data_IF_392998957666
#
_entry.id   IF_392998957666
#
_cell.length_a   1.000
_cell.length_b   1.000
_cell.length_c   1.000
_cell.angle_alpha   90.00
_cell.angle_beta   90.00
_cell.angle_gamma   90.00
#
_symmetry.space_group_name_H-M   'P 1'
#
loop_
_entity.id
_entity.type
_entity.pdbx_description
1 polymer ?
#
# COMPACT_ATOMS: atom_id res chain seq x y z
N UNK A 1 -3.39 -27.19 7.09
CA UNK A 1 -5.22 -27.09 7.38
C UNK A 1 -5.60 -25.96 7.59
N UNK A 2 -6.44 -26.23 6.10
CA UNK A 2 -7.42 -25.21 5.49
C UNK A 2 -8.67 -24.31 6.39
N UNK A 3 -8.12 -23.23 6.63
CA UNK A 3 -9.97 -22.67 7.18
C UNK A 3 -10.39 -22.35 6.31
N UNK A 4 -11.56 -22.52 5.47
CA UNK A 4 -12.40 -22.43 4.95
C UNK A 4 -12.74 -20.95 4.92
N UNK A 5 -12.95 -20.24 3.67
CA UNK A 5 -13.44 -19.00 3.59
C UNK A 5 -15.32 -19.42 3.88
N UNK A 6 -15.77 -18.98 5.09
CA UNK A 6 -17.22 -19.53 5.61
C UNK A 6 -18.00 -18.63 4.81
N UNK A 7 -18.74 -18.16 3.53
CA UNK A 7 -19.61 -17.57 2.60
C UNK A 7 -20.51 -17.66 3.99
N UNK A 8 -21.01 -16.77 4.67
CA UNK A 8 -22.48 -16.66 5.66
C UNK A 8 -23.18 -15.00 5.00
N UNK A 9 -24.49 -15.40 4.04
CA UNK A 9 -24.88 -14.23 4.21
C UNK A 9 -25.73 -14.23 5.18
N UNK A 10 -24.82 -12.90 6.12
CA UNK A 10 -25.41 -11.99 7.40
C UNK A 10 -26.47 -10.90 6.98
N UNK A 11 -27.76 -11.66 6.77
CA UNK A 11 -28.84 -10.76 7.05
C UNK A 11 -28.42 -9.65 7.95
N UNK A 12 -28.39 -8.36 7.61
CA UNK A 12 -28.14 -7.21 8.79
C UNK A 12 -29.57 -6.63 8.88
N UNK A 13 -29.85 -6.53 10.29
CA UNK A 13 -30.51 -5.39 10.34
C UNK A 13 -29.70 -4.24 10.75
N UNK A 14 -29.58 -3.71 9.59
CA UNK A 14 -28.73 -2.20 9.63
C UNK A 14 -29.21 -1.84 7.94
N UNK A 15 -29.95 -0.63 8.24
CA UNK A 15 -30.30 -0.16 7.09
C UNK A 15 -29.52 0.48 5.80
N UNK A 16 -28.64 0.56 6.03
CA UNK A 16 -27.51 1.30 5.28
C UNK A 16 -26.43 0.10 4.84
N UNK A 17 -26.49 -0.66 4.75
CA UNK A 17 -25.35 -1.67 3.91
C UNK A 17 -26.00 -3.17 3.78
N UNK A 18 -25.93 -2.85 2.48
CA UNK A 18 -25.79 -4.44 1.32
C UNK A 18 -24.57 -4.85 1.11
N UNK A 19 -24.01 -5.34 1.76
CA UNK A 19 -22.28 -5.74 1.31
C UNK A 19 -21.87 -6.84 1.65
N UNK A 20 -20.73 -7.30 1.40
CA UNK A 20 -19.82 -8.82 1.42
C UNK A 20 -18.85 -8.44 2.21
N UNK A 21 -18.34 -8.92 3.74
CA UNK A 21 -17.86 -8.91 4.34
C UNK A 21 -16.50 -9.13 3.88
N UNK A 22 -14.92 -8.90 4.01
CA UNK A 22 -13.63 -9.06 4.12
C UNK A 22 -13.30 -9.13 5.22
N UNK A 23 -12.54 -9.91 5.99
CA UNK A 23 -11.60 -9.24 7.29
C UNK A 23 -9.80 -9.42 6.22
N UNK A 24 -9.41 -7.96 6.37
CA UNK A 24 -8.17 -8.07 5.77
C UNK A 24 -7.32 -7.19 6.73
N UNK A 25 -6.60 -8.18 7.83
CA UNK A 25 -5.55 -7.39 8.82
C UNK A 25 -6.91 -6.90 10.01
N UNK A 26 -6.43 -5.55 10.01
CA UNK A 26 -6.16 -4.78 11.45
C UNK A 26 -7.37 -4.22 11.02
N UNK A 27 -8.23 -4.16 9.99
CA UNK A 27 -9.61 -3.32 9.68
C UNK A 27 -10.69 -5.14 8.91
N UNK A 28 -11.97 -3.99 9.13
CA UNK A 28 -12.55 -4.87 8.11
C UNK A 28 -13.30 -4.08 7.24
N UNK A 29 -12.75 -4.70 5.73
CA UNK A 29 -13.60 -3.84 4.55
C UNK A 29 -15.27 -4.71 4.34
N UNK A 30 -15.98 -3.58 4.03
CA UNK A 30 -17.03 -4.02 3.51
C UNK A 30 -17.12 -3.35 2.12
N UNK A 31 -17.84 -4.23 1.00
CA UNK A 31 -18.25 -3.48 -0.21
C UNK A 31 -19.46 -2.98 0.08
N UNK A 32 -20.01 -1.69 -0.44
CA UNK A 32 -21.30 -0.78 -0.01
C UNK A 32 -21.66 -0.27 -0.99
N UNK A 33 -23.07 0.07 -1.32
CA UNK A 33 -23.88 1.06 -1.84
C UNK A 33 -24.18 2.31 -1.65
N UNK A 34 -24.05 2.86 -2.01
CA UNK A 34 -24.63 4.38 -1.86
C UNK A 34 -25.56 4.26 -1.73
N UNK A 35 -26.29 4.85 -0.69
CA UNK A 35 -27.87 5.02 -0.88
C UNK A 35 -28.53 6.12 -0.91
N UNK A 36 -28.06 7.43 -0.43
CA UNK A 36 -28.03 8.27 -0.21
C UNK A 36 -28.27 9.17 -1.33
N UNK A 37 -29.49 10.05 -1.63
CA UNK A 37 -30.07 11.13 -2.60
C UNK A 37 -29.66 12.27 -2.91
N UNK A 38 -28.66 12.39 -0.76
CA UNK A 38 -28.01 13.50 -0.96
C UNK A 38 -26.28 13.58 -1.44
N UNK A 39 -25.98 14.22 -2.98
CA UNK A 39 -24.61 13.96 -3.12
C UNK A 39 -23.63 14.27 -2.51
N UNK A 40 -22.92 14.00 -1.71
CA UNK A 40 -21.18 14.01 -0.90
C UNK A 40 -20.57 13.91 -2.33
N UNK A 41 -19.74 15.06 -2.48
CA UNK A 41 -18.60 14.97 -3.79
C UNK A 41 -18.10 13.71 -4.03
N UNK A 42 -18.03 13.28 -4.96
CA UNK A 42 -17.64 11.82 -5.41
C UNK A 42 -18.64 10.20 -4.85
N UNK A 43 -19.66 10.55 -4.34
CA UNK A 43 -20.67 9.46 -3.85
C UNK A 43 -22.43 9.71 -4.72
N UNK A 44 -22.48 9.21 -5.61
CA UNK A 44 -23.27 9.47 -6.31
C UNK A 44 -23.91 7.98 -5.80
N UNK A 45 -25.57 8.00 -5.79
CA UNK A 45 -26.42 6.58 -5.97
C UNK A 45 -26.42 6.17 -6.29
N UNK A 46 -26.05 4.63 -6.11
CA UNK A 46 -26.04 3.35 -6.58
C UNK A 46 -24.30 2.99 -7.01
N UNK A 47 -23.50 4.08 -6.75
CA UNK A 47 -22.01 3.91 -6.73
C UNK A 47 -21.57 3.08 -5.62
N UNK A 48 -20.77 1.86 -6.23
CA UNK A 48 -19.64 1.10 -5.22
C UNK A 48 -18.90 1.56 -5.05
N UNK A 49 -17.97 1.19 -3.72
CA UNK A 49 -17.21 2.14 -2.75
C UNK A 49 -16.93 1.06 -1.33
N UNK A 50 -15.76 1.01 -0.99
CA UNK A 50 -15.06 -0.13 -0.02
C UNK A 50 -15.41 1.20 1.12
N UNK A 51 -16.14 0.71 2.19
CA UNK A 51 -16.15 0.97 3.66
C UNK A 51 -14.87 0.17 4.57
N UNK A 52 -13.99 0.67 4.98
CA UNK A 52 -12.85 0.17 5.97
C UNK A 52 -12.90 0.61 7.19
N UNK A 53 -13.22 -0.01 7.86
CA UNK A 53 -13.73 -0.02 9.28
C UNK A 53 -12.74 -0.58 10.62
N UNK A 54 -12.46 0.56 11.15
CA UNK A 54 -11.65 0.47 12.46
C UNK A 54 -12.59 0.39 13.77
N UNK A 55 -12.32 -0.73 13.67
CA UNK A 55 -13.47 -1.36 15.61
C UNK A 55 -12.38 -2.32 15.98
N UNK A 56 -12.08 -1.67 17.37
CA UNK A 56 -10.67 -2.42 17.93
C UNK A 56 -11.02 -3.68 18.68
N UNK A 57 -12.73 -4.02 19.11
CA UNK A 57 -13.16 -4.82 19.28
C UNK A 57 -12.29 -6.39 17.97
N UNK A 58 -12.51 -5.92 16.77
CA UNK A 58 -11.98 -7.03 15.92
C UNK A 58 -10.65 -7.07 15.47
N UNK A 59 -9.72 -6.54 16.43
CA UNK A 59 -8.01 -6.52 16.05
C UNK A 59 -8.08 -7.85 16.62
N UNK A 60 -7.08 -8.59 16.53
CA UNK A 60 -6.17 -9.75 16.63
C UNK A 60 -5.23 -8.78 17.64
N UNK A 61 -5.23 -9.11 19.27
CA UNK A 61 -4.53 -8.29 20.22
C UNK A 61 -3.14 -9.52 20.62
N UNK A 62 -3.33 -10.25 19.97
CA UNK A 62 -2.04 -11.17 20.40
C UNK A 62 -1.80 -11.78 21.45
N UNK A 63 -2.97 -11.98 22.20
CA UNK A 63 -2.75 -12.28 23.49
C UNK A 63 -2.97 -10.90 24.31
N UNK A 64 -2.77 -10.23 23.66
CA UNK A 64 -2.98 -8.98 24.84
C UNK A 64 -1.50 -7.93 24.53
N UNK A 65 -0.82 -8.32 23.46
CA UNK A 65 0.35 -7.96 23.63
C UNK A 65 0.17 -6.75 23.58
N UNK A 66 -0.86 -6.73 22.04
CA UNK A 66 -1.02 -5.02 21.60
C UNK A 66 -2.01 -4.15 22.46
N UNK A 67 -1.98 -3.18 22.22
CA UNK A 67 -3.22 -2.39 22.70
C UNK A 67 -4.41 -2.29 21.49
N UNK A 68 -5.41 -2.42 21.15
CA UNK A 68 -6.28 -2.54 20.22
C UNK A 68 -6.65 -1.13 20.11
N UNK A 69 -7.10 -0.11 20.93
CA UNK A 69 -7.14 0.83 20.38
C UNK A 69 -6.09 1.97 20.08
N UNK A 70 -5.16 1.93 20.49
CA UNK A 70 -3.97 2.21 20.01
C UNK A 70 -3.62 1.75 18.48
N UNK A 71 -3.57 0.64 18.16
CA UNK A 71 -3.64 -0.07 16.81
C UNK A 71 -4.53 0.47 15.65
N UNK A 72 -5.77 0.52 16.14
CA UNK A 72 -6.38 0.88 15.50
C UNK A 72 -6.73 2.12 14.94
N UNK A 73 -6.36 2.89 15.81
CA UNK A 73 -5.98 4.48 16.13
C UNK A 73 -5.26 4.87 14.96
N UNK A 74 -3.89 3.96 15.21
CA UNK A 74 -2.53 4.45 14.51
C UNK A 74 -3.13 4.21 13.01
N UNK A 75 -3.58 3.00 12.50
CA UNK A 75 -4.00 2.72 11.10
C UNK A 75 -4.94 3.79 10.70
N UNK A 76 -5.84 3.76 11.39
CA UNK A 76 -6.99 4.99 10.65
C UNK A 76 -6.08 6.37 10.33
N UNK A 77 -5.44 6.99 11.43
CA UNK A 77 -4.53 7.84 11.32
C UNK A 77 -3.97 8.20 10.46
N UNK A 78 -3.13 7.02 10.12
CA UNK A 78 -1.82 6.96 9.14
C UNK A 78 -2.85 6.89 7.82
N UNK A 79 -3.55 6.16 7.68
CA UNK A 79 -3.90 5.95 6.11
C UNK A 79 -4.78 7.12 5.76
N UNK A 80 -5.40 7.99 6.52
CA UNK A 80 -6.35 9.01 5.85
C UNK A 80 -5.33 10.12 5.63
N UNK A 81 -4.27 10.12 6.73
CA UNK A 81 -3.20 10.99 6.73
C UNK A 81 -2.53 10.79 5.23
N UNK A 82 -1.89 9.89 4.71
CA UNK A 82 -1.50 8.98 3.33
C UNK A 82 -2.46 9.52 2.19
N UNK A 83 -3.87 8.78 2.47
CA UNK A 83 -4.84 9.68 1.34
C UNK A 83 -4.88 11.08 1.15
N UNK A 84 -4.80 12.02 2.02
CA UNK A 84 -4.40 13.28 2.07
C UNK A 84 -3.13 13.59 1.23
N UNK A 85 -2.21 13.05 1.72
CA UNK A 85 -0.99 13.35 0.77
C UNK A 85 -0.97 12.90 -0.14
N UNK A 86 -1.00 12.10 -0.57
CA UNK A 86 -1.71 11.77 -2.28
C UNK A 86 -2.84 12.15 -2.92
N UNK A 87 -3.72 13.47 -2.00
CA UNK A 87 -4.90 13.65 -3.08
C UNK A 87 -4.38 13.97 -4.52
N UNK A 88 -3.57 14.42 -5.22
CA UNK A 88 -3.38 14.70 -6.58
C UNK A 88 -2.95 12.96 -7.08
N UNK A 89 -3.06 12.34 -6.91
CA UNK A 89 -2.50 10.79 -7.71
C UNK A 89 -4.21 10.33 -7.22
N UNK A 90 -4.97 10.23 -6.42
CA UNK A 90 -5.71 9.39 -6.27
C UNK A 90 -7.02 9.32 -7.82
N UNK A 91 -7.57 8.13 -7.77
CA UNK A 91 -8.28 7.60 -9.11
C UNK A 91 -7.33 7.18 -10.08
N UNK A 92 -5.62 7.00 -9.90
CA UNK A 92 -4.91 6.78 -10.59
C UNK A 92 -3.81 5.85 -10.20
N UNK A 93 -2.57 6.40 -9.18
CA UNK A 93 -2.31 5.32 -8.54
C UNK A 93 -2.67 4.54 -7.43
N UNK A 94 -3.37 5.89 -6.22
CA UNK A 94 -4.17 4.79 -5.21
C UNK A 94 -5.64 5.19 -5.72
N UNK A 95 -6.86 4.61 -4.81
CA UNK A 95 -7.83 4.83 -4.69
C UNK A 95 -8.58 6.48 -4.47
N UNK A 96 -9.54 7.28 -4.93
CA UNK A 96 -10.48 8.16 -4.39
C UNK A 96 -11.08 7.71 -3.04
N UNK A 97 -10.20 8.83 -2.14
CA UNK A 97 -10.67 9.13 -0.96
C UNK A 97 -12.02 10.00 -0.61
N UNK A 98 -13.18 9.30 -0.19
CA UNK A 98 -14.72 10.03 -0.13
C UNK A 98 -14.72 10.34 1.16
N UNK A 99 -13.80 10.08 1.99
CA UNK A 99 -13.69 10.67 3.32
C UNK A 99 -13.92 9.92 4.67
N UNK A 100 -13.88 10.67 5.80
CA UNK A 100 -13.69 9.81 7.14
C UNK A 100 -15.22 9.92 8.11
N UNK A 101 -15.58 8.57 8.40
CA UNK A 101 -17.14 8.79 8.98
C UNK A 101 -16.89 8.28 10.36
N UNK A 102 -17.93 8.60 11.14
CA UNK A 102 -18.18 7.62 12.50
C UNK A 102 -19.18 6.98 12.24
N UNK A 103 -19.57 5.79 13.07
CA UNK A 103 -20.30 4.89 12.97
C UNK A 103 -20.32 4.84 14.74
N UNK A 104 -21.86 4.54 14.63
CA UNK A 104 -22.50 4.33 16.50
C UNK A 104 -22.93 2.64 16.17
N UNK A 105 -22.38 2.22 16.55
CA UNK A 105 -22.31 0.66 16.58
C UNK A 105 -23.44 0.61 17.89
N UNK A 106 -24.20 -0.25 18.16
CA UNK A 106 -24.93 -0.72 19.47
C UNK A 106 -23.96 -1.55 19.97
N UNK A 107 -23.94 -1.67 21.54
CA UNK A 107 -23.23 -2.91 22.06
C UNK A 107 -24.34 -3.55 22.86
N UNK A 108 -25.17 -2.74 23.08
CA UNK A 108 -26.59 -3.06 24.02
C UNK A 108 -27.97 -1.88 23.64
N UNK A 109 -28.83 -2.32 24.16
CA UNK A 109 -30.52 -1.40 23.90
C UNK A 109 -29.35 -0.13 24.60
N UNK A 110 -29.06 0.01 25.13
CA UNK A 110 -28.62 1.96 26.03
C UNK A 110 -27.65 1.76 25.44
N UNK A 111 -26.46 1.60 24.71
CA UNK A 111 -25.22 1.83 25.23
C UNK A 111 -24.75 1.71 22.91
N UNK A 112 -24.06 2.48 22.84
CA UNK A 112 -23.16 2.21 21.78
C UNK A 112 -21.58 3.07 21.67
N UNK A 113 -21.21 2.23 20.91
CA UNK A 113 -19.42 2.80 21.02
C UNK A 113 -19.76 3.28 19.51
N UNK A 114 -18.44 4.66 19.15
CA UNK A 114 -17.91 5.19 18.23
C UNK A 114 -17.45 4.07 17.07
N UNK A 115 -17.07 4.13 16.34
CA UNK A 115 -16.05 3.30 15.28
C UNK A 115 -15.82 3.99 14.37
N UNK A 116 -14.36 4.58 14.09
CA UNK A 116 -13.77 4.92 13.00
C UNK A 116 -14.50 3.98 11.54
N UNK A 117 -14.77 4.94 10.41
CA UNK A 117 -14.60 4.35 8.94
C UNK A 117 -14.02 5.19 7.92
N UNK A 118 -13.47 5.08 6.41
CA UNK A 118 -13.05 5.53 5.97
C UNK A 118 -13.92 5.13 4.75
N UNK A 119 -14.13 5.86 3.81
CA UNK A 119 -14.69 5.48 2.07
C UNK A 119 -13.83 5.93 1.38
N UNK A 120 -13.44 4.61 0.65
CA UNK A 120 -12.28 4.67 -1.12
C UNK A 120 -13.30 3.83 -1.74
N UNK A 121 -12.47 4.46 -3.19
CA UNK A 121 -12.78 3.63 -4.16
C UNK A 121 -13.08 2.42 -4.56
N UNK A 122 -13.72 1.67 -4.98
CA UNK A 122 -13.49 0.30 -4.77
C UNK A 122 -13.20 0.10 -6.42
N UNK A 123 -11.80 -0.72 -6.50
CA UNK A 123 -11.11 -1.01 -7.40
C UNK A 123 -11.48 -2.72 -7.82
N UNK A 124 -12.19 -2.95 -8.91
CA UNK A 124 -12.23 -3.59 -9.57
C UNK A 124 -11.06 -4.63 -9.93
N UNK A 125 -11.13 -5.78 -9.68
CA UNK A 125 -9.93 -6.69 -9.85
C UNK A 125 -9.38 -7.73 -8.82
N UNK A 126 -8.78 -8.70 -8.79
CA UNK A 126 -7.80 -9.17 -7.97
C UNK A 126 -6.54 -8.25 -7.49
N UNK A 127 -5.96 -7.93 -6.11
CA UNK A 127 -4.70 -8.14 -5.57
C UNK A 127 -3.30 -8.64 -6.65
N UNK A 128 -2.15 -8.27 -6.98
CA UNK A 128 -1.56 -9.04 -7.25
C UNK A 128 -0.84 -10.59 -6.77
N UNK A 129 -1.34 -10.59 -5.22
CA UNK A 129 -1.00 -11.63 -4.64
C UNK A 129 -2.13 -12.59 -4.77
N UNK A 130 -3.59 -12.39 -5.59
CA UNK A 130 -4.52 -13.36 -5.95
C UNK A 130 -4.14 -13.39 -7.37
N UNK A 131 -3.61 -13.24 -8.04
CA UNK A 131 -3.57 -13.08 -9.15
C UNK A 131 -2.45 -14.20 -9.97
N UNK A 132 -2.46 -14.46 -10.95
CA UNK A 132 -1.78 -15.82 -11.40
C UNK A 132 -0.35 -14.67 -12.11
N UNK A 133 0.97 -14.41 -12.18
CA UNK A 133 1.73 -13.61 -13.11
C UNK A 133 1.63 -14.66 -14.13
N UNK A 134 1.78 -16.18 -13.82
CA UNK A 134 1.77 -16.52 -15.42
C UNK A 134 0.55 -16.06 -16.87
N UNK A 135 -0.41 -15.80 -16.20
CA UNK A 135 -1.22 -15.32 -17.00
C UNK A 135 -0.99 -14.02 -17.54
N UNK A 136 -0.39 -13.36 -16.68
CA UNK A 136 -0.22 -11.44 -17.28
C UNK A 136 1.29 -11.50 -18.21
N UNK A 137 1.07 -11.24 -19.60
CA UNK A 137 2.16 -11.08 -20.28
C UNK A 137 3.38 -10.26 -19.64
N UNK A 138 4.66 -10.73 -19.88
CA UNK A 138 6.18 -10.07 -19.13
C UNK A 138 5.67 -8.83 -19.58
N UNK A 139 5.54 -8.07 -20.59
CA UNK A 139 5.46 -6.44 -20.97
C UNK A 139 4.63 -5.72 -19.67
N UNK A 140 3.32 -6.44 -19.36
CA UNK A 140 1.89 -6.10 -19.07
C UNK A 140 2.78 -6.01 -17.32
N UNK A 141 3.39 -6.89 -16.53
CA UNK A 141 4.30 -7.23 -15.38
C UNK A 141 5.56 -5.88 -15.31
N UNK A 142 5.70 -5.69 -16.36
CA UNK A 142 7.07 -4.57 -16.36
C UNK A 142 5.86 -3.52 -16.04
N UNK A 143 4.89 -2.98 -16.76
CA UNK A 143 4.54 -1.88 -16.48
C UNK A 143 3.87 -1.90 -15.40
N UNK A 144 3.48 -2.96 -14.95
CA UNK A 144 2.93 -2.77 -13.46
C UNK A 144 4.07 -2.73 -12.48
N UNK A 145 5.22 -3.15 -12.55
CA UNK A 145 6.40 -3.01 -11.70
C UNK A 145 6.86 -1.55 -11.63
N UNK A 146 6.77 -1.54 -12.86
CA UNK A 146 7.47 0.12 -13.38
C UNK A 146 6.02 1.42 -12.62
N UNK A 147 4.55 1.19 -12.54
CA UNK A 147 3.93 2.25 -11.69
C UNK A 147 4.43 1.95 -10.66
N UNK A 148 4.28 0.59 -9.60
CA UNK A 148 4.88 0.71 -7.58
C UNK A 148 6.47 1.16 -8.04
N UNK A 149 6.89 1.25 -8.63
CA UNK A 149 8.16 1.85 -8.52
C UNK A 149 8.25 3.63 -8.54
N UNK A 150 7.44 3.93 -9.45
CA UNK A 150 7.29 5.19 -9.44
C UNK A 150 6.53 5.86 -8.21
N UNK A 151 5.65 5.41 -7.72
CA UNK A 151 4.70 5.36 -6.57
C UNK A 151 5.35 5.42 -5.57
N UNK A 152 6.28 4.43 -5.02
CA UNK A 152 6.71 4.14 -3.61
C UNK A 152 7.98 5.17 -3.98
N UNK A 153 8.47 5.50 -5.36
CA UNK A 153 9.60 7.12 -5.68
C UNK A 153 8.46 8.36 -4.95
N UNK A 154 7.23 8.52 -5.37
CA UNK A 154 6.11 9.40 -4.79
C UNK A 154 6.27 9.74 -3.34
N UNK A 155 5.97 8.25 -2.89
CA UNK A 155 5.61 8.49 -1.42
C UNK A 155 7.43 8.73 -0.75
N UNK A 156 8.46 8.67 -1.35
CA UNK A 156 9.31 8.56 -0.95
C UNK A 156 9.70 9.97 -0.70
N UNK A 157 9.31 10.66 -1.98
CA UNK A 157 9.66 12.36 -2.33
C UNK A 157 8.94 13.53 -1.23
N UNK A 158 7.96 12.71 -0.75
CA UNK A 158 7.03 12.99 -0.02
C UNK A 158 7.39 12.77 1.71
N UNK A 159 8.16 11.97 1.96
CA UNK A 159 8.99 12.17 2.98
C UNK A 159 8.30 11.20 3.45
N UNK A 160 7.43 9.68 2.92
CA UNK A 160 6.49 8.80 3.63
C UNK A 160 7.12 7.89 3.10
N UNK A 161 7.22 6.71 4.01
CA UNK A 161 7.48 5.56 3.98
C UNK A 161 6.64 4.58 4.08
N UNK A 162 6.29 3.11 2.91
CA UNK A 162 5.35 2.28 3.14
C UNK A 162 6.24 0.82 3.05
N UNK A 163 6.17 0.43 4.30
CA UNK A 163 6.40 -0.26 4.97
C UNK A 163 6.18 -1.56 4.40
N UNK A 164 4.44 -1.54 4.31
CA UNK A 164 3.84 -2.35 3.89
C UNK A 164 2.94 -2.52 2.24
N UNK A 165 4.00 -1.66 1.62
CA UNK A 165 4.18 -1.99 -0.17
C UNK A 165 4.53 -3.69 -0.22
N UNK A 166 3.24 -4.48 -0.38
CA UNK A 166 3.32 -5.64 -0.94
C UNK A 166 2.52 -6.22 -1.91
N UNK A 167 2.39 -7.08 -2.63
CA UNK A 167 1.51 -7.58 -3.53
C UNK A 167 -0.10 -7.64 -3.17
N UNK A 168 0.00 -8.22 -1.76
CA UNK A 168 -1.86 -8.02 -1.29
C UNK A 168 -1.93 -6.92 -1.44
N UNK A 169 -1.56 -5.86 -1.14
CA UNK A 169 -1.74 -4.00 -1.38
C UNK A 169 -1.66 -3.58 -2.82
N UNK A 170 -1.47 -3.95 -3.71
CA UNK A 170 -1.54 -3.57 -5.09
C UNK A 170 -2.81 -4.88 -5.82
N UNK A 171 -3.34 -3.83 -6.00
CA UNK A 171 -4.60 -4.34 -7.32
C UNK A 171 -4.11 -4.22 -8.62
N UNK A 172 -4.16 -5.45 -9.41
CA UNK A 172 -4.06 -4.93 -10.88
C UNK A 172 -5.10 -4.70 -11.56
N UNK A 173 -5.18 -3.03 -11.84
CA UNK A 173 -6.05 -2.35 -12.72
C UNK A 173 -5.98 -2.78 -14.46
N UNK A 174 -7.02 -3.09 -14.73
CA UNK A 174 -7.69 -3.19 -16.17
C UNK A 174 -8.62 -1.67 -16.68
N UNK A 175 -8.17 -0.65 -15.90
CA UNK A 175 -8.98 0.98 -16.30
C UNK A 175 -8.12 1.41 -17.18
N UNK A 176 -8.98 2.44 -17.98
CA UNK A 176 -7.72 3.66 -18.59
C UNK A 176 -7.54 4.76 -18.13
N UNK A 177 -8.16 4.99 -17.03
CA UNK A 177 -8.05 5.80 -16.06
C UNK A 177 -6.95 5.73 -14.61
N UNK A 178 -6.83 4.35 -14.39
CA UNK A 178 -5.79 4.24 -13.59
C UNK A 178 -4.58 3.69 -14.48
N UNK A 179 -3.59 3.68 -13.49
CA UNK A 179 -2.34 2.90 -13.38
C UNK A 179 -2.20 1.62 -13.72
N UNK A 180 -1.56 0.92 -14.31
CA UNK A 180 -1.62 -0.54 -14.23
C UNK A 180 -0.74 -1.26 -13.24
N UNK A 181 -0.87 -0.60 -11.96
CA UNK A 181 -1.17 -0.82 -10.30
C UNK A 181 -1.81 -0.06 -9.88
N UNK A 182 -2.81 -0.14 -8.39
CA UNK A 182 -3.03 0.40 -7.85
C UNK A 182 -2.76 0.33 -6.47
N UNK A 183 -2.36 1.22 -5.63
CA UNK A 183 -1.96 0.97 -4.82
C UNK A 183 -2.66 1.10 -3.48
N UNK A 184 -3.19 -0.01 -2.07
CA UNK A 184 -4.28 0.69 -1.32
C UNK A 184 -3.31 0.05 0.38
N UNK A 185 -4.27 0.16 1.23
CA UNK A 185 -3.82 -0.32 2.15
C UNK A 185 -2.90 0.69 2.94
N UNK A 186 -2.99 1.82 3.54
CA UNK A 186 -2.09 2.86 4.09
C UNK A 186 -2.16 2.71 5.34
N UNK A 187 -2.52 2.07 6.32
CA UNK A 187 -2.63 1.80 7.66
C UNK A 187 -1.19 2.18 8.50
N UNK A 188 -0.12 1.34 7.53
CA UNK A 188 1.28 1.45 8.32
C UNK A 188 2.29 2.47 8.00
N UNK A 189 1.48 3.33 6.90
CA UNK A 189 2.32 4.40 6.39
C UNK A 189 3.01 5.28 6.98
N UNK A 190 4.72 5.71 7.53
CA UNK A 190 5.32 6.34 7.95
C UNK A 190 5.46 7.07 7.62
N UNK A 191 4.95 8.51 8.35
CA UNK A 191 5.68 10.22 7.73
C UNK A 191 6.80 10.27 8.99
N UNK A 192 7.44 10.88 7.84
CA UNK A 192 9.01 10.85 8.36
C UNK A 192 10.40 9.57 7.73
N UNK A 193 11.69 9.94 7.46
CA UNK A 193 11.91 8.90 6.85
C UNK A 193 13.12 8.30 8.46
N UNK A 194 12.83 8.46 9.30
CA UNK A 194 13.54 7.92 10.53
C UNK A 194 12.66 7.93 11.67
N UNK A 195 11.67 7.89 11.63
CA UNK A 195 10.48 7.80 12.17
C UNK A 195 10.86 6.74 12.98
N UNK A 196 10.46 5.33 12.05
CA UNK A 196 11.31 4.31 12.67
C UNK A 196 12.29 4.21 13.88
N UNK A 197 13.17 5.22 14.09
CA UNK A 197 14.08 4.89 15.02
C UNK A 197 14.26 5.83 16.04
N UNK A 198 12.74 6.58 15.91
CA UNK A 198 13.16 7.94 16.76
C UNK A 198 14.38 8.90 16.88
N UNK A 199 15.06 9.28 15.95
CA UNK A 199 16.58 9.51 15.83
C UNK A 199 16.65 9.98 14.62
N UNK A 200 16.76 12.14 15.56
CA UNK A 200 16.86 12.83 14.51
C UNK A 200 18.35 13.31 13.58
N UNK A 201 19.40 12.21 14.08
CA UNK A 201 20.47 11.84 13.33
C UNK A 201 20.53 10.98 11.83
N UNK A 202 19.55 9.91 12.73
CA UNK A 202 19.18 8.74 11.36
C UNK A 202 18.22 9.85 10.47
N UNK A 203 17.09 10.18 10.47
CA UNK A 203 16.13 11.26 9.97
C UNK A 203 17.43 12.27 9.39
N UNK A 204 18.00 13.06 9.66
CA UNK A 204 19.06 14.06 8.85
C UNK A 204 19.77 12.99 7.83
N UNK A 205 20.43 11.87 8.35
CA UNK A 205 21.59 10.91 7.21
C UNK A 205 20.07 10.75 6.22
N UNK A 206 19.33 10.17 6.60
CA UNK A 206 18.30 10.02 5.53
C UNK A 206 17.95 10.92 4.29
N UNK A 207 18.29 11.88 4.56
CA UNK A 207 18.15 12.97 3.38
C UNK A 207 16.15 13.06 3.23
N UNK A 208 15.99 13.95 4.35
CA UNK A 208 14.07 13.61 4.18
C UNK A 208 14.07 15.44 2.88
N UNK A 209 12.92 14.98 2.73
CA UNK A 209 12.37 15.60 1.38
C UNK A 209 13.22 15.54 0.28
N UNK A 210 13.90 14.75 -0.18
CA UNK A 210 15.23 14.55 -1.03
C UNK A 210 14.43 13.38 -1.81
N UNK A 211 14.68 13.70 -3.35
CA UNK A 211 14.22 13.17 -4.41
C UNK A 211 15.47 12.39 -4.72
N UNK A 212 15.04 10.74 -3.90
CA UNK A 212 15.96 9.16 -4.53
C UNK A 212 15.82 9.01 -5.65
N UNK A 213 16.42 8.58 -6.39
CA UNK A 213 16.55 8.16 -7.36
C UNK A 213 16.43 6.15 -7.06
N UNK A 214 15.02 5.91 -8.30
CA UNK A 214 14.72 4.45 -7.97
C UNK A 214 15.84 3.52 -8.79
N UNK A 215 16.67 4.39 -9.77
CA UNK A 215 17.99 3.23 -9.79
C UNK A 215 19.36 2.97 -8.55
N UNK A 216 18.97 3.59 -6.88
CA UNK A 216 19.19 3.42 -5.98
C UNK A 216 18.51 2.54 -4.67
N UNK A 217 17.45 2.98 -4.76
CA UNK A 217 16.08 2.40 -4.33
C UNK A 217 15.55 1.02 -4.18
N UNK A 218 15.67 0.76 -5.27
CA UNK A 218 15.14 -0.58 -5.58
C UNK A 218 16.02 -1.29 -6.39
N UNK A 219 17.51 -1.41 -6.08
CA UNK A 219 18.51 -1.99 -6.57
C UNK A 219 18.89 -3.32 -6.43
N UNK A 220 18.82 -4.22 -7.00
CA UNK A 220 19.34 -5.79 -6.87
C UNK A 220 20.42 -5.78 -5.73
N UNK A 221 20.76 -4.83 -5.38
CA UNK A 221 21.78 -5.26 -4.20
C UNK A 221 21.31 -5.24 -2.73
N UNK A 222 20.51 -4.32 -2.27
CA UNK A 222 19.36 -4.08 -1.60
C UNK A 222 18.29 -4.90 -1.18
N UNK A 223 18.06 -5.83 -2.26
CA UNK A 223 17.35 -7.08 -2.33
C UNK A 223 15.78 -7.29 -1.56
N UNK A 224 15.63 -6.18 -0.78
CA UNK A 224 14.27 -5.96 0.51
C UNK A 224 12.94 -5.89 -0.65
N UNK A 225 13.18 -4.61 -1.38
CA UNK A 225 11.80 -4.23 -1.62
C UNK A 225 11.88 -5.52 -3.03
N UNK A 226 12.47 -5.22 -3.94
CA UNK A 226 12.57 -6.10 -5.63
C UNK A 226 12.01 -7.68 -5.02
N UNK A 227 12.52 -8.03 -3.74
CA UNK A 227 11.60 -9.44 -3.35
C UNK A 227 10.57 -9.66 -3.04
N UNK A 228 10.16 -8.93 -2.53
CA UNK A 228 8.66 -8.95 -1.93
C UNK A 228 7.66 -9.15 -3.37
N UNK A 229 8.08 -8.61 -4.48
CA UNK A 229 7.88 -9.03 -5.57
C UNK A 229 8.35 -9.61 -6.75
N UNK A 230 9.10 -10.31 -6.14
CA UNK A 230 9.96 -11.45 -7.53
C UNK A 230 9.21 -12.38 -7.90
N UNK A 231 8.43 -13.09 -7.41
CA UNK A 231 7.19 -14.10 -7.93
C UNK A 231 6.43 -13.27 -9.53
N UNK A 232 6.35 -11.90 -9.87
CA UNK A 232 6.21 -11.57 -10.47
C UNK A 232 7.32 -11.31 -11.28
N UNK A 233 8.57 -11.27 -11.63
CA UNK A 233 9.42 -11.00 -11.94
C UNK A 233 10.32 -11.84 -12.52
N UNK A 234 10.52 -12.14 -13.87
CA UNK A 234 10.70 -13.65 -14.86
C UNK A 234 12.06 -12.64 -15.68
N UNK A 235 12.88 -11.79 -15.67
CA UNK A 235 13.66 -11.11 -16.44
C UNK A 235 14.60 -10.04 -15.80
N UNK A 236 15.90 -10.12 -16.50
CA UNK A 236 16.74 -9.00 -15.58
C UNK A 236 16.34 -8.34 -15.25
N UNK A 237 16.14 -7.81 -13.92
CA UNK A 237 15.30 -6.44 -13.24
C UNK A 237 16.63 -5.83 -13.31
N UNK A 238 18.00 -5.60 -12.58
CA UNK A 238 18.89 -4.69 -12.82
C UNK A 238 19.09 -3.95 -13.99
N UNK A 239 19.09 -4.87 -15.17
CA UNK A 239 18.85 -3.91 -16.41
C UNK A 239 17.98 -3.09 -17.41
N UNK A 240 16.82 -3.94 -16.57
CA UNK A 240 15.67 -3.42 -17.02
C UNK A 240 15.52 -2.19 -16.21
N UNK A 241 15.70 -1.99 -14.70
CA UNK A 241 15.57 -0.83 -14.01
C UNK A 241 16.59 0.42 -14.14
N UNK A 242 17.53 -0.37 -14.88
CA UNK A 242 18.45 1.44 -15.64
C UNK A 242 17.85 1.65 -16.72
N UNK A 243 17.78 0.92 -17.60
CA UNK A 243 16.41 1.16 -18.51
C UNK A 243 15.62 1.85 -18.90
N UNK A 244 14.33 1.77 -17.29
CA UNK A 244 13.41 2.63 -17.36
C UNK A 244 13.90 3.84 -17.14
N UNK A 245 14.55 3.56 -16.18
CA UNK A 245 14.86 5.10 -15.00
C UNK A 245 15.93 5.76 -15.15
N UNK A 246 16.53 5.42 -16.45
CA UNK A 246 18.11 5.93 -16.69
C UNK A 246 17.89 7.43 -16.22
N UNK A 247 16.95 8.31 -16.78
CA UNK A 247 16.05 9.78 -16.65
C UNK A 247 16.65 9.96 -15.47
N UNK A 248 16.71 8.97 -14.25
CA UNK A 248 16.64 9.79 -13.00
C UNK A 248 18.36 9.87 -12.68
N UNK A 249 19.17 9.54 -13.43
CA UNK A 249 20.43 9.05 -13.35
C UNK A 249 20.76 10.23 -12.89
N UNK A 250 20.94 11.26 -13.40
CA UNK A 250 21.45 12.51 -13.30
C UNK A 250 21.50 13.42 -11.82
N UNK A 251 20.18 12.98 -10.65
CA UNK A 251 19.80 13.19 -9.56
C UNK A 251 21.06 12.84 -8.57
N UNK A 252 21.57 11.93 -8.91
CA UNK A 252 22.42 10.64 -8.01
C UNK A 252 23.89 11.82 -7.86
N UNK A 253 23.74 12.16 -6.68
CA UNK A 253 25.04 12.85 -6.01
C UNK A 253 26.02 11.92 -5.22
N UNK A 254 27.01 11.91 -5.29
CA UNK A 254 28.03 10.99 -4.57
C UNK A 254 27.55 10.92 -2.82
N UNK A 255 27.41 11.80 -2.58
CA UNK A 255 26.66 11.75 -0.70
C UNK A 255 24.91 10.90 -1.23
N UNK A 256 24.39 11.22 -1.62
CA UNK A 256 23.15 10.48 -2.00
C UNK A 256 23.46 8.86 -2.23
N UNK A 257 24.58 8.70 -3.25
CA UNK A 257 25.49 7.28 -3.64
C UNK A 257 25.61 6.50 -2.68
N UNK A 258 26.38 7.26 -1.74
CA UNK A 258 27.65 6.54 -0.71
C UNK A 258 25.93 6.85 0.66
N UNK A 259 25.14 7.00 0.96
CA UNK A 259 23.86 7.07 2.00
C UNK A 259 22.64 5.52 1.17
N UNK A 260 22.51 5.67 -0.29
CA UNK A 260 21.80 4.76 -0.46
C UNK A 260 22.04 3.40 -1.02
N UNK A 261 23.04 3.68 -1.87
CA UNK A 261 24.45 2.19 -2.19
C UNK A 261 25.71 2.46 -2.50
N UNK A 262 26.57 2.34 -1.06
CA UNK A 262 27.87 2.48 -0.56
C UNK A 262 28.58 1.88 -1.52
N UNK A 263 29.69 2.49 -1.60
CA UNK A 263 30.66 1.72 -2.61
C UNK A 263 31.17 0.13 -2.22
N UNK A 264 31.14 -0.39 -1.05
CA UNK A 264 31.10 -1.54 -0.19
C UNK A 264 29.90 -2.63 -0.66
N UNK A 265 28.95 -2.19 -0.32
CA UNK A 265 27.19 -2.73 -0.93
C UNK A 265 27.66 -3.30 -2.52
N UNK A 266 28.10 -1.95 -3.72
CA UNK A 266 28.01 -2.48 -5.08
C UNK A 266 28.81 -3.12 -5.15
N UNK A 267 30.12 -3.22 -4.58
CA UNK A 267 31.48 -4.27 -4.72
C UNK A 267 30.82 -5.84 -4.39
N UNK A 268 30.06 -6.08 -3.31
CA UNK A 268 30.24 -7.62 -2.61
C UNK A 268 29.26 -7.76 -3.29
N UNK A 269 28.04 -7.13 -4.45
CA UNK A 269 26.92 -7.16 -4.79
C UNK A 269 28.21 -7.97 -6.26
N UNK A 270 28.11 -7.44 -6.97
CA UNK A 270 29.13 -7.54 -8.05
C UNK A 270 29.96 -9.18 -8.11
N UNK A 271 30.55 -9.34 -6.67
CA UNK A 271 31.61 -10.39 -6.17
C UNK A 271 30.38 -11.68 -6.26
N UNK A 272 29.18 -11.35 -5.74
CA UNK A 272 28.39 -12.32 -5.70
C UNK A 272 27.85 -12.55 -6.71
N UNK A 273 27.78 -11.85 -8.00
CA UNK A 273 26.86 -11.91 -9.42
C UNK A 273 28.10 -13.00 -10.06
N UNK A 274 29.78 -12.81 -9.72
CA UNK A 274 30.32 -13.48 -10.20
C UNK A 274 30.67 -14.88 -10.17
N UNK A 275 30.54 -15.36 -8.98
CA UNK A 275 30.65 -16.27 -8.69
C UNK A 275 29.26 -17.72 -8.77
N UNK A 276 28.01 -16.81 -9.32
CA UNK A 276 26.81 -17.26 -10.13
C UNK A 276 27.40 -17.63 -11.57
N UNK A 277 27.94 -17.03 -12.17
CA UNK A 277 28.45 -17.87 -13.39
C UNK A 277 29.24 -19.06 -13.66
N UNK A 278 29.58 -19.42 -12.71
CA UNK A 278 30.81 -20.49 -12.67
C UNK A 278 30.28 -21.55 -11.80
N UNK A 279 28.90 -22.11 -12.08
CA UNK A 279 27.98 -23.18 -12.32
C UNK A 279 26.84 -23.36 -12.87
#
# INVERSE_FOLDING_TARGET
MHRLLRRERVKPTNPYINGWRFTAGNAQLVLVEVISDVPVKGLEKGKRVVAKIYDPLYLDDDGGFYNPFMCVDNHYTHEVAAYMAFSDVQGSMIPEYYGSFSLGVPVDASTTRNVRLILIEYIPGPSMQNSSPKEVPQRDRQNIMKAIVQFETLAYTRDIVLPDLQPRNVMVANSPTHEKAVCIDFGDALFGRGSVFNSPVIDAYLLPGTYISPLLRWHAAFRTRMLDFAGWIDWDWQPWLEKEFKHTAFTITPRIQETFLPSHVLEAWWQSQRYRGIY
#
